data_IF_694331588478
#
_entry.id   IF_694331588478
#
_cell.length_a   1.000
_cell.length_b   1.000
_cell.length_c   1.000
_cell.angle_alpha   90.00
_cell.angle_beta   90.00
_cell.angle_gamma   90.00
#
_symmetry.space_group_name_H-M   'P 1'
#
loop_
_entity.id
_entity.type
_entity.pdbx_description
1 polymer ?
#
# COMPACT_ATOMS: atom_id res chain seq x y z
N UNK A 1 -11.25 3.94 16.64
CA UNK A 1 -11.07 5.74 15.35
C UNK A 1 -11.25 4.74 14.49
N UNK A 2 -12.50 5.06 13.23
CA UNK A 2 -12.79 4.57 11.92
C UNK A 2 -11.96 5.56 11.37
N UNK A 3 -10.48 5.33 10.60
CA UNK A 3 -10.38 6.28 9.68
C UNK A 3 -11.36 6.34 8.81
N UNK A 4 -11.58 7.64 7.82
CA UNK A 4 -12.27 7.37 6.98
C UNK A 4 -11.67 6.64 5.68
N UNK A 5 -12.21 5.86 5.13
CA UNK A 5 -11.35 5.10 3.79
C UNK A 5 -11.13 5.79 2.51
N UNK A 6 -10.55 6.41 2.43
CA UNK A 6 -10.01 7.18 1.40
C UNK A 6 -10.08 6.38 0.41
N UNK A 7 -10.52 6.31 -1.29
CA UNK A 7 -10.14 5.45 -2.11
C UNK A 7 -8.98 5.00 -2.36
N UNK A 8 -8.55 3.64 -2.65
CA UNK A 8 -7.49 2.94 -3.19
C UNK A 8 -7.05 3.84 -4.38
N UNK A 9 -7.91 4.59 -5.14
CA UNK A 9 -7.43 5.04 -6.45
C UNK A 9 -6.79 6.57 -5.68
N UNK A 10 -7.44 7.57 -5.01
CA UNK A 10 -6.31 8.20 -4.31
C UNK A 10 -5.07 8.41 -3.43
N UNK A 11 -4.39 6.89 -3.48
CA UNK A 11 -3.60 6.39 -2.87
C UNK A 11 -2.19 6.62 -3.75
N UNK A 12 -1.45 8.10 -3.69
CA UNK A 12 -0.31 8.14 -4.43
C UNK A 12 1.00 7.39 -4.16
N UNK A 13 2.11 7.36 -5.06
CA UNK A 13 3.41 6.87 -4.64
C UNK A 13 3.99 8.07 -3.00
N UNK A 14 3.69 9.25 -3.00
CA UNK A 14 4.28 10.14 -1.90
C UNK A 14 4.22 9.57 -1.04
N UNK A 15 2.37 8.81 -0.61
CA UNK A 15 1.29 8.33 0.38
C UNK A 15 2.53 7.30 0.69
N UNK A 16 2.46 6.50 -0.03
CA UNK A 16 3.86 4.73 -0.09
C UNK A 16 4.92 5.36 0.79
N UNK A 17 5.30 6.35 0.13
CA UNK A 17 6.70 6.83 0.56
C UNK A 17 6.90 7.31 1.91
N UNK A 18 6.07 7.80 2.35
CA UNK A 18 6.13 8.62 3.76
C UNK A 18 5.11 7.69 4.53
N UNK A 19 5.22 6.70 4.23
CA UNK A 19 3.92 5.78 5.67
C UNK A 19 2.82 6.20 6.11
N UNK A 20 2.10 7.13 5.08
CA UNK A 20 0.58 7.41 5.17
C UNK A 20 -0.18 6.23 4.67
N UNK A 21 0.07 5.53 4.66
CA UNK A 21 -0.86 4.79 4.46
C UNK A 21 -1.04 3.52 5.61
N UNK A 22 -2.41 3.15 5.77
CA UNK A 22 -2.80 1.78 6.50
C UNK A 22 -2.46 0.19 5.95
N UNK A 23 -2.54 -0.34 7.12
CA UNK A 23 -2.11 -1.79 6.60
C UNK A 23 -3.28 -2.48 5.50
N UNK A 24 -4.48 -2.21 5.93
CA UNK A 24 -6.02 -2.42 5.61
C UNK A 24 -5.44 -1.84 3.65
N UNK A 25 -5.33 -0.63 3.74
CA UNK A 25 -4.79 0.24 2.81
C UNK A 25 -3.88 -0.84 1.52
N UNK A 26 -2.92 -1.25 2.38
CA UNK A 26 -2.08 -2.07 1.77
C UNK A 26 -2.23 -3.13 1.27
N UNK A 27 -3.33 -4.47 2.09
CA UNK A 27 -3.31 -5.09 2.05
C UNK A 27 -4.92 -5.17 0.54
N UNK A 28 -5.53 -4.38 0.60
CA UNK A 28 -6.37 -3.95 -0.83
C UNK A 28 -5.16 -3.86 -1.85
N UNK A 29 -4.68 -3.05 -1.73
CA UNK A 29 -3.62 -3.17 -3.06
C UNK A 29 -3.19 -4.19 -3.58
N UNK A 30 -2.28 -4.86 -2.62
CA UNK A 30 -2.44 -6.11 -2.86
C UNK A 30 -3.24 -7.05 -3.69
N UNK A 31 -4.57 -7.49 -2.89
CA UNK A 31 -5.44 -7.75 -3.79
C UNK A 31 -5.67 -7.37 -4.39
N UNK A 32 -6.21 -6.34 -5.04
CA UNK A 32 -6.50 -5.70 -6.15
C UNK A 32 -5.51 -5.61 -7.17
N UNK A 33 -4.64 -5.14 -6.93
CA UNK A 33 -3.49 -4.88 -7.99
C UNK A 33 -2.21 -5.91 -8.15
N UNK A 34 -2.06 -7.00 -7.12
CA UNK A 34 -0.96 -7.84 -6.73
C UNK A 34 0.34 -6.86 -6.66
N UNK A 35 0.27 -6.01 -5.87
CA UNK A 35 1.52 -4.54 -5.61
C UNK A 35 1.89 -5.33 -4.10
N UNK A 36 2.97 -5.88 -3.80
CA UNK A 36 3.88 -6.04 -2.94
C UNK A 36 4.37 -5.17 -2.09
N UNK A 37 4.31 -4.36 -1.07
CA UNK A 37 5.00 -3.45 -0.29
C UNK A 37 6.01 -3.81 0.30
N UNK A 38 7.33 -4.10 0.23
CA UNK A 38 8.46 -4.66 1.56
C UNK A 38 8.83 -3.25 2.14
N UNK A 39 8.80 -3.57 3.42
CA UNK A 39 8.83 -2.00 4.19
C UNK A 39 10.22 -2.72 5.22
N UNK A 40 10.75 -2.14 5.78
CA UNK A 40 12.09 -1.86 6.46
C UNK A 40 12.35 -1.05 7.34
N UNK A 41 12.64 -0.46 8.87
CA UNK A 41 12.94 0.05 9.57
C UNK A 41 11.84 1.50 9.27
N UNK A 42 10.60 1.25 9.07
CA UNK A 42 9.50 1.97 9.02
C UNK A 42 9.76 2.56 7.65
N UNK A 43 10.85 2.39 6.60
CA UNK A 43 10.99 2.65 5.46
C UNK A 43 10.80 2.19 4.19
N UNK A 44 9.75 2.42 3.63
CA UNK A 44 8.97 1.75 2.01
C UNK A 44 10.29 1.18 1.22
N UNK A 45 11.43 0.20 1.17
CA UNK A 45 12.40 0.01 0.30
C UNK A 45 12.26 -0.36 -0.76
N UNK A 46 10.98 -1.77 -1.18
CA UNK A 46 10.67 -1.83 -2.37
C UNK A 46 9.14 -1.97 -2.54
N UNK A 47 8.67 -2.08 -3.75
CA UNK A 47 7.23 -2.74 -4.59
C UNK A 47 7.57 -3.74 -5.51
N UNK A 48 6.77 -4.58 -5.63
CA UNK A 48 6.85 -6.02 -6.53
C UNK A 48 5.36 -5.61 -7.02
N UNK A 49 5.67 -6.31 -8.19
CA UNK A 49 4.21 -6.75 -8.67
C UNK A 49 4.16 -8.28 -8.91
N UNK A 50 3.42 -9.02 -8.30
CA UNK A 50 2.96 -10.14 -8.38
C UNK A 50 1.99 -10.65 -9.28
N UNK A 51 2.28 -11.58 -10.13
CA UNK A 51 1.04 -11.70 -10.96
C UNK A 51 0.66 -13.12 -10.41
N UNK A 52 -0.98 -12.93 -9.17
CA UNK A 52 -1.91 -13.78 -8.97
C UNK A 52 -2.33 -14.31 -9.89
N UNK A 53 -2.23 -15.81 -10.56
CA UNK A 53 -3.22 -16.31 -11.67
C UNK A 53 -4.34 -16.84 -11.15
#
# INVERSE_FOLDING_TARGET
MIIPSRRIQDITLTNLKNGEVTLIELDEIYKKMGFLFVVSEGKLKKIKKENHH
#
